data_IF_880148224383
#
_entry.id   IF_880148224383
#
_cell.length_a   1.000
_cell.length_b   1.000
_cell.length_c   1.000
_cell.angle_alpha   90.00
_cell.angle_beta   90.00
_cell.angle_gamma   90.00
#
_symmetry.space_group_name_H-M   'P 1'
#
loop_
_entity.id
_entity.type
_entity.pdbx_description
1 polymer ?
#
# COMPACT_ATOMS: atom_id res chain seq x y z
N UNK A 1 26.86 -5.13 -1.43
CA UNK A 1 25.68 -5.74 -0.46
C UNK A 1 25.75 -4.31 0.50
N UNK A 2 24.48 -4.19 1.17
CA UNK A 2 24.43 -3.40 2.09
C UNK A 2 24.84 -3.94 3.63
N UNK A 3 25.01 -3.19 4.27
CA UNK A 3 26.08 -3.54 5.21
C UNK A 3 24.92 -2.04 6.65
N UNK A 4 25.28 -2.50 7.69
CA UNK A 4 24.36 -1.94 8.99
C UNK A 4 25.29 -0.86 9.31
N UNK A 5 26.50 -0.94 8.88
CA UNK A 5 27.48 0.55 9.17
C UNK A 5 27.47 1.51 8.04
N UNK A 6 26.68 1.30 6.80
CA UNK A 6 26.13 2.80 6.13
C UNK A 6 25.21 3.23 6.65
N UNK A 7 25.36 4.80 7.05
CA UNK A 7 24.86 5.33 7.66
C UNK A 7 23.20 5.48 6.94
N UNK A 8 23.19 5.68 5.60
CA UNK A 8 21.92 5.26 4.81
C UNK A 8 20.94 3.98 5.34
N UNK A 9 21.70 2.89 5.36
CA UNK A 9 21.30 1.59 5.35
C UNK A 9 20.98 1.39 6.78
N UNK A 10 21.21 2.25 7.58
CA UNK A 10 20.69 2.07 8.90
C UNK A 10 19.76 3.07 9.63
N UNK A 11 19.48 4.31 8.71
CA UNK A 11 18.31 4.90 8.25
C UNK A 11 17.11 4.55 7.70
N UNK A 12 17.15 3.84 6.49
CA UNK A 12 16.04 2.91 5.67
C UNK A 12 15.41 2.18 6.76
N UNK A 13 16.48 1.67 7.65
CA UNK A 13 15.76 0.36 8.50
C UNK A 13 14.99 0.67 9.57
N UNK A 14 15.83 2.17 10.43
CA UNK A 14 14.70 2.34 10.97
C UNK A 14 13.30 3.08 10.69
N UNK A 15 13.51 3.57 9.75
CA UNK A 15 12.65 3.87 9.22
C UNK A 15 11.46 3.42 8.83
N UNK A 16 11.73 1.70 8.42
CA UNK A 16 10.92 0.34 8.61
C UNK A 16 10.53 0.05 9.98
N UNK A 17 11.35 0.14 10.64
CA UNK A 17 10.99 -0.28 12.55
C UNK A 17 10.16 0.31 12.64
N UNK A 18 9.97 1.84 12.61
CA UNK A 18 9.26 2.92 13.48
C UNK A 18 7.74 2.58 12.09
N UNK A 19 7.99 1.94 10.77
CA UNK A 19 5.80 1.97 10.45
C UNK A 19 5.66 0.30 11.18
N UNK A 20 6.18 -0.37 11.85
CA UNK A 20 5.53 -1.36 12.50
C UNK A 20 4.52 -1.60 13.61
N UNK A 21 4.07 -1.70 13.56
CA UNK A 21 2.20 -1.98 14.74
C UNK A 21 2.36 -2.83 15.67
N UNK A 22 1.87 -2.66 16.66
CA UNK A 22 1.54 -4.09 17.83
C UNK A 22 0.88 -5.16 17.22
N UNK A 23 -0.07 -4.57 16.39
CA UNK A 23 -1.03 -5.73 15.69
C UNK A 23 -0.26 -6.23 14.30
N UNK A 24 0.51 -5.90 13.40
CA UNK A 24 1.39 -6.12 12.49
C UNK A 24 1.56 -7.86 12.83
N UNK A 25 1.30 -8.89 11.70
CA UNK A 25 1.00 -10.41 11.29
C UNK A 25 1.92 -10.68 10.71
N UNK A 26 2.76 -12.07 11.66
CA UNK A 26 3.76 -12.27 10.80
C UNK A 26 3.40 -13.03 9.59
N UNK A 27 3.67 -12.82 8.33
CA UNK A 27 3.68 -13.83 6.94
C UNK A 27 4.00 -15.02 7.16
N UNK A 28 5.53 -14.87 7.97
CA UNK A 28 5.87 -16.77 7.91
C UNK A 28 6.49 -16.78 9.42
N UNK A 29 6.88 -17.69 9.99
CA UNK A 29 7.34 -17.98 11.40
C UNK A 29 6.12 -18.33 12.22
N UNK A 30 6.27 -18.20 13.58
CA UNK A 30 5.72 -18.32 14.58
C UNK A 30 5.30 -16.86 15.75
N UNK A 31 6.44 -16.09 15.32
CA UNK A 31 6.57 -14.90 16.77
C UNK A 31 5.23 -13.83 16.11
N UNK A 32 4.80 -13.46 16.89
CA UNK A 32 3.89 -11.91 17.14
C UNK A 32 4.66 -10.62 17.28
N UNK A 33 4.48 -9.24 17.11
CA UNK A 33 5.08 -8.35 16.48
C UNK A 33 6.44 -8.12 17.93
N UNK A 34 5.84 -8.39 19.06
CA UNK A 34 6.54 -8.05 20.55
C UNK A 34 7.24 -9.22 20.51
N UNK A 35 7.36 -10.12 20.26
CA UNK A 35 8.25 -11.23 20.30
C UNK A 35 9.31 -11.25 19.21
N UNK A 36 8.74 -11.31 17.70
CA UNK A 36 10.27 -10.51 16.69
C UNK A 36 10.69 -9.23 17.20
N UNK A 37 10.45 -8.43 17.86
CA UNK A 37 11.07 -7.29 18.09
C UNK A 37 12.32 -7.80 19.55
N UNK A 38 11.85 -8.57 20.38
CA UNK A 38 12.57 -8.82 21.32
C UNK A 38 13.70 -10.02 20.81
N UNK A 39 13.13 -10.75 19.80
CA UNK A 39 14.35 -11.85 18.72
C UNK A 39 15.39 -10.63 18.52
N UNK A 40 15.09 -9.30 17.81
CA UNK A 40 16.16 -8.43 17.31
C UNK A 40 16.83 -8.09 17.96
N UNK A 41 16.34 -7.32 19.34
CA UNK A 41 16.74 -6.95 20.14
C UNK A 41 18.37 -7.49 20.77
N UNK A 42 17.87 -8.58 20.93
CA UNK A 42 18.44 -9.82 21.78
C UNK A 42 20.01 -10.54 20.51
N UNK A 43 19.82 -10.15 19.22
CA UNK A 43 20.50 -10.73 18.41
C UNK A 43 21.34 -9.34 18.44
N UNK A 44 21.08 -8.11 18.38
CA UNK A 44 21.82 -6.58 18.24
C UNK A 44 22.93 -6.70 19.71
N UNK A 45 22.21 -6.74 21.01
CA UNK A 45 22.70 -6.73 22.18
C UNK A 45 23.97 -8.16 22.47
N UNK A 46 23.62 -9.04 22.00
CA UNK A 46 24.89 -10.01 21.00
C UNK A 46 25.64 -9.67 20.35
N UNK A 47 25.56 -9.35 19.07
CA UNK A 47 26.54 -8.55 18.37
C UNK A 47 27.75 -7.83 18.64
N UNK A 48 26.92 -6.34 19.63
CA UNK A 48 26.99 -5.73 20.73
C UNK A 48 27.99 -6.17 22.22
N UNK A 49 28.35 -7.26 21.96
CA UNK A 49 28.81 -8.07 23.64
C UNK A 49 28.06 -7.25 24.90
N UNK A 50 26.93 -6.73 24.55
CA UNK A 50 26.05 -6.89 25.43
C UNK A 50 25.35 -8.15 26.17
N UNK A 51 25.21 -9.24 25.48
CA UNK A 51 24.89 -10.41 25.85
C UNK A 51 25.66 -11.45 25.07
N UNK A 52 26.22 -12.56 25.54
CA UNK A 52 26.59 -13.62 25.06
C UNK A 52 25.79 -15.03 25.39
N UNK A 53 26.11 -16.18 24.60
CA UNK A 53 25.25 -17.32 24.30
C UNK A 53 26.04 -18.81 23.95
N UNK A 54 25.56 -19.15 24.83
CA UNK A 54 26.71 -20.55 24.18
C UNK A 54 26.54 -21.33 23.01
N UNK A 55 28.04 -21.12 23.13
CA UNK A 55 28.42 -21.86 21.52
C UNK A 55 27.99 -23.23 21.15
N UNK A 56 27.27 -23.69 20.11
CA UNK A 56 26.45 -24.67 19.65
C UNK A 56 26.92 -25.52 19.18
N UNK A 57 26.90 -27.06 19.09
CA UNK A 57 28.28 -28.24 19.06
C UNK A 57 28.10 -28.08 17.39
N UNK A 58 26.95 -28.16 17.19
CA UNK A 58 26.28 -28.07 15.71
C UNK A 58 26.70 -27.54 14.64
N UNK A 59 26.87 -25.36 15.39
CA UNK A 59 27.30 -24.17 14.83
C UNK A 59 28.91 -24.55 14.60
N UNK A 60 29.54 -25.24 15.60
CA UNK A 60 30.87 -25.54 15.42
C UNK A 60 31.45 -26.04 14.00
N UNK A 61 30.75 -27.25 14.07
CA UNK A 61 30.75 -28.01 12.44
C UNK A 61 30.96 -27.08 11.13
N UNK A 62 29.35 -26.81 11.37
CA UNK A 62 28.44 -26.53 9.95
C UNK A 62 28.67 -24.58 10.43
N UNK A 63 28.84 -23.89 11.37
CA UNK A 63 28.56 -22.62 11.23
C UNK A 63 28.70 -22.13 10.22
N UNK A 64 30.39 -22.02 9.97
CA UNK A 64 31.15 -21.11 8.95
C UNK A 64 30.74 -21.68 7.64
N UNK A 65 29.95 -22.71 6.86
CA UNK A 65 29.30 -23.20 6.19
C UNK A 65 27.97 -21.93 5.71
N UNK A 66 27.29 -22.06 6.70
CA UNK A 66 26.16 -21.75 6.70
C UNK A 66 26.14 -19.95 6.27
N UNK A 67 27.22 -19.78 7.20
CA UNK A 67 27.57 -17.94 7.21
C UNK A 67 27.70 -17.82 5.37
N UNK A 68 28.94 -18.83 5.07
CA UNK A 68 28.86 -18.34 3.52
C UNK A 68 28.36 -18.11 2.73
N UNK A 69 27.09 -19.05 3.24
CA UNK A 69 25.96 -19.78 2.24
C UNK A 69 25.17 -18.30 2.20
N UNK A 70 24.46 -17.56 3.24
CA UNK A 70 23.95 -16.83 3.62
C UNK A 70 24.56 -15.45 2.68
N UNK A 71 25.74 -15.17 2.87
CA UNK A 71 26.41 -14.08 2.41
C UNK A 71 26.88 -13.89 1.04
N UNK A 72 27.11 -15.07 0.17
CA UNK A 72 26.97 -15.63 -1.12
C UNK A 72 26.97 -14.48 -1.86
N UNK A 73 25.95 -13.88 -2.00
CA UNK A 73 25.33 -13.47 -2.41
C UNK A 73 23.91 -12.06 -2.17
N UNK A 74 23.49 -11.05 -2.46
CA UNK A 74 22.14 -10.04 -2.16
C UNK A 74 20.94 -11.12 -1.85
N UNK A 75 20.82 -12.46 -2.20
CA UNK A 75 19.67 -12.97 -2.00
C UNK A 75 19.13 -12.74 -0.55
N UNK A 76 17.67 -12.89 -0.40
CA UNK A 76 17.26 -12.33 0.91
C UNK A 76 17.30 -14.27 1.96
N UNK A 77 17.37 -13.93 2.77
CA UNK A 77 17.69 -14.93 4.08
C UNK A 77 15.84 -15.67 3.62
N UNK A 78 16.40 -17.30 3.66
CA UNK A 78 15.13 -18.00 3.84
C UNK A 78 13.97 -18.08 4.69
N UNK A 79 12.76 -17.90 4.38
CA UNK A 79 11.95 -18.20 6.20
C UNK A 79 12.38 -19.60 6.71
N UNK A 80 11.75 -19.41 7.69
CA UNK A 80 11.54 -20.45 8.80
C UNK A 80 13.44 -21.03 9.42
N UNK A 81 14.27 -20.50 9.32
CA UNK A 81 15.79 -20.91 9.58
C UNK A 81 15.61 -20.90 11.40
N UNK A 82 16.44 -22.20 11.82
CA UNK A 82 16.55 -22.43 13.08
C UNK A 82 17.18 -21.37 13.70
N UNK A 83 16.16 -20.76 15.27
CA UNK A 83 16.87 -20.05 16.20
C UNK A 83 17.11 -20.61 16.84
N UNK A 84 18.10 -19.53 17.71
CA UNK A 84 18.72 -19.80 18.82
C UNK A 84 18.02 -20.43 20.10
N UNK A 85 18.41 -21.96 21.03
CA UNK A 85 17.58 -22.16 21.97
C UNK A 85 16.54 -20.90 22.96
N UNK A 86 18.00 -20.16 23.40
CA UNK A 86 17.86 -19.04 24.37
C UNK A 86 17.60 -18.30 23.71
N UNK A 87 17.09 -17.73 22.40
CA UNK A 87 16.52 -16.60 21.69
C UNK A 87 15.54 -16.86 21.18
N UNK A 88 14.39 -17.62 21.75
CA UNK A 88 13.15 -17.94 21.89
C UNK A 88 12.36 -17.42 22.63
N UNK A 89 11.46 -16.57 21.86
CA UNK A 89 10.44 -15.92 22.94
C UNK A 89 9.18 -16.32 23.12
N UNK A 90 8.77 -16.64 24.30
CA UNK A 90 7.41 -17.27 24.46
C UNK A 90 6.52 -15.94 25.14
N UNK A 91 6.85 -15.25 25.93
CA UNK A 91 6.10 -14.05 26.69
C UNK A 91 5.83 -12.78 25.97
N UNK A 92 4.58 -12.20 26.69
CA UNK A 92 4.31 -10.78 25.60
C UNK A 92 5.12 -9.72 26.77
N UNK A 93 5.01 -8.53 26.13
CA UNK A 93 5.60 -7.09 26.64
C UNK A 93 5.04 -5.70 26.39
N UNK A 94 5.71 -4.65 26.47
CA UNK A 94 5.93 -3.96 25.87
C UNK A 94 6.23 -3.30 24.43
N UNK A 95 5.34 -3.69 23.36
CA UNK A 95 5.96 -3.28 22.08
C UNK A 95 6.65 -1.91 21.81
N UNK A 96 6.17 -0.95 22.44
CA UNK A 96 6.53 0.66 22.22
C UNK A 96 7.76 0.84 22.79
N UNK A 97 7.96 0.02 23.96
CA UNK A 97 9.46 0.21 24.78
C UNK A 97 10.38 -0.99 24.07
N UNK A 98 10.08 -2.00 23.76
CA UNK A 98 10.95 -2.60 22.29
C UNK A 98 11.63 -2.23 21.08
N UNK A 99 10.47 -1.66 20.57
CA UNK A 99 10.86 -0.89 19.36
C UNK A 99 11.84 0.09 19.32
N UNK A 100 11.87 0.92 20.52
CA UNK A 100 12.91 2.14 20.58
C UNK A 100 13.87 1.26 21.37
N UNK A 101 14.09 0.20 22.05
CA UNK A 101 15.21 0.00 22.37
C UNK A 101 15.94 -0.83 21.14
N UNK A 102 15.59 -1.41 20.31
CA UNK A 102 15.41 -2.29 19.02
C UNK A 102 16.56 -1.25 18.07
N UNK A 103 15.83 0.31 17.88
CA UNK A 103 15.83 1.38 16.79
C UNK A 103 17.31 1.69 17.95
N UNK A 104 17.35 2.33 18.67
CA UNK A 104 18.81 2.65 20.05
C UNK A 104 20.11 1.83 19.61
N UNK A 105 20.06 0.39 19.39
CA UNK A 105 20.85 -0.77 18.95
C UNK A 105 21.30 -0.36 17.89
N UNK A 106 20.53 -0.13 16.87
CA UNK A 106 20.83 -0.36 15.45
C UNK A 106 21.81 1.53 14.69
N UNK A 107 20.93 1.93 15.93
CA UNK A 107 21.69 3.46 15.80
C UNK A 107 22.99 3.36 16.43
N UNK A 108 23.63 2.54 17.38
CA UNK A 108 24.86 2.05 18.40
C UNK A 108 25.68 1.69 17.26
N UNK A 109 25.42 0.73 16.06
CA UNK A 109 26.42 0.74 14.91
C UNK A 109 27.58 1.80 14.16
N UNK A 110 27.26 3.17 14.61
CA UNK A 110 28.19 4.08 14.02
C UNK A 110 28.96 4.38 14.92
N UNK A 111 29.15 3.33 16.15
CA UNK A 111 30.72 3.28 16.75
C UNK A 111 30.39 2.19 17.79
N UNK A 112 30.42 1.04 16.15
CA UNK A 112 30.44 -0.31 16.86
C UNK A 112 31.98 -0.77 16.72
N UNK A 113 32.71 -1.33 17.70
CA UNK A 113 33.35 -2.02 18.29
C UNK A 113 33.41 -3.45 19.22
N UNK A 114 33.67 -4.43 18.23
CA UNK A 114 34.23 -5.54 18.94
C UNK A 114 34.52 -6.69 18.00
N UNK A 115 36.33 -6.75 18.39
CA UNK A 115 36.88 -7.00 17.46
C UNK A 115 37.34 -8.86 18.29
N UNK A 116 36.72 -9.15 18.77
CA UNK A 116 36.46 -10.48 19.69
C UNK A 116 35.56 -11.44 19.65
N UNK A 117 34.38 -10.89 18.83
CA UNK A 117 33.18 -11.49 18.64
C UNK A 117 33.19 -12.85 18.44
N UNK A 118 32.44 -13.72 18.76
CA UNK A 118 32.39 -15.55 18.50
C UNK A 118 31.02 -15.46 18.80
N UNK A 119 29.94 -15.50 17.23
CA UNK A 119 28.81 -16.41 17.17
C UNK A 119 28.50 -17.55 17.68
N UNK A 120 27.47 -17.45 18.37
CA UNK A 120 26.70 -18.76 18.85
C UNK A 120 26.99 -20.28 17.88
N UNK A 121 26.30 -19.70 16.52
CA UNK A 121 26.23 -20.99 15.87
C UNK A 121 27.69 -20.42 14.81
N UNK A 122 27.75 -19.19 14.03
CA UNK A 122 28.77 -19.31 13.01
C UNK A 122 30.35 -18.75 13.60
N UNK A 123 30.61 -18.84 14.66
CA UNK A 123 31.96 -18.54 15.32
C UNK A 123 32.46 -17.04 15.10
N UNK A 124 33.75 -17.37 14.74
CA UNK A 124 34.31 -16.08 14.32
C UNK A 124 33.79 -15.07 12.96
N UNK A 125 33.53 -13.97 13.21
CA UNK A 125 33.34 -13.37 12.19
C UNK A 125 33.99 -11.89 11.48
N UNK A 126 34.13 -11.26 10.61
CA UNK A 126 34.96 -10.24 10.24
C UNK A 126 34.22 -9.06 10.44
N UNK A 127 34.75 -7.82 10.63
CA UNK A 127 33.61 -6.64 10.69
C UNK A 127 32.43 -6.86 9.79
N UNK A 128 33.05 -6.71 8.06
CA UNK A 128 32.07 -6.67 7.17
C UNK A 128 31.33 -8.01 7.54
N UNK A 129 31.73 -9.64 7.33
CA UNK A 129 30.83 -10.39 7.76
C UNK A 129 29.70 -9.57 8.95
N UNK A 130 29.94 -9.04 10.01
CA UNK A 130 28.88 -9.10 11.22
C UNK A 130 28.22 -7.75 10.47
N UNK A 131 28.34 -6.85 9.85
CA UNK A 131 27.58 -5.46 9.37
C UNK A 131 26.87 -6.19 8.28
N UNK A 132 26.83 -7.06 6.86
CA UNK A 132 26.22 -7.56 5.91
C UNK A 132 25.36 -8.54 6.51
N UNK A 133 25.62 -9.42 7.60
CA UNK A 133 24.49 -10.10 8.42
C UNK A 133 23.48 -9.59 9.71
N UNK A 134 24.17 -8.65 10.08
CA UNK A 134 23.25 -8.12 10.77
C UNK A 134 21.85 -7.07 9.82
N UNK A 135 22.71 -6.28 8.65
CA UNK A 135 21.58 -5.92 7.60
C UNK A 135 20.86 -7.31 7.18
N UNK A 136 20.86 -8.14 6.95
CA UNK A 136 20.10 -9.25 6.38
C UNK A 136 19.03 -9.88 7.45
N UNK A 137 19.77 -10.04 8.48
CA UNK A 137 18.46 -10.53 10.01
C UNK A 137 17.70 -9.48 9.85
N UNK A 138 17.83 -8.17 9.94
CA UNK A 138 17.37 -7.33 10.20
C UNK A 138 16.30 -7.00 9.46
N UNK A 139 16.33 -7.29 7.81
CA UNK A 139 15.47 -7.36 6.75
C UNK A 139 14.61 -8.30 6.56
N UNK A 140 15.22 -9.37 7.02
CA UNK A 140 14.59 -10.54 7.21
C UNK A 140 13.12 -10.15 7.81
N UNK A 141 13.48 -9.69 9.19
CA UNK A 141 12.46 -9.71 9.56
C UNK A 141 12.00 -8.48 10.11
N UNK A 142 11.77 -7.39 9.26
CA UNK A 142 11.11 -6.29 8.80
C UNK A 142 10.13 -6.65 8.01
N UNK A 143 10.53 -7.70 6.91
CA UNK A 143 9.78 -8.79 6.00
C UNK A 143 8.94 -9.09 6.45
N UNK A 144 9.26 -10.20 7.52
CA UNK A 144 8.26 -11.36 8.21
C UNK A 144 7.40 -10.53 9.01
N UNK A 145 7.36 -9.24 9.13
CA UNK A 145 5.98 -8.95 9.84
C UNK A 145 5.45 -7.56 8.93
N UNK A 146 6.04 -6.99 7.94
CA UNK A 146 5.27 -6.10 6.82
C UNK A 146 3.80 -6.34 6.50
N UNK A 147 3.11 -5.66 6.51
CA UNK A 147 1.76 -5.82 5.80
C UNK A 147 1.79 -6.24 5.00
N UNK A 148 1.41 -7.57 4.17
CA UNK A 148 1.78 -8.22 3.19
C UNK A 148 0.59 -6.75 2.21
N UNK A 149 1.58 -5.86 1.43
CA UNK A 149 1.21 -4.72 0.53
C UNK A 149 0.52 -5.40 -1.22
N UNK A 150 0.92 -6.99 -0.87
CA UNK A 150 0.60 -7.30 -2.16
C UNK A 150 -1.45 -7.80 -2.36
N UNK A 151 -1.64 -7.82 -1.10
CA UNK A 151 -2.91 -8.26 -1.13
C UNK A 151 -3.71 -7.25 -1.28
N UNK A 152 -3.84 -5.96 -0.51
CA UNK A 152 -4.44 -4.59 -0.92
C UNK A 152 -4.17 -3.82 -2.63
N UNK A 153 -3.02 -4.25 -2.82
CA UNK A 153 -2.49 -3.91 -4.21
C UNK A 153 -3.65 -4.75 -5.39
N UNK A 154 -3.41 -6.12 -5.04
CA UNK A 154 -4.04 -7.24 -5.75
C UNK A 154 -5.87 -6.84 -5.86
N UNK A 155 -6.10 -6.40 -4.81
CA UNK A 155 -7.68 -5.88 -4.17
C UNK A 155 -7.82 -4.75 -5.30
N UNK A 156 -6.98 -3.59 -4.96
CA UNK A 156 -7.06 -2.09 -5.89
C UNK A 156 -7.19 -2.86 -7.65
N UNK A 157 -6.24 -3.45 -8.12
CA UNK A 157 -6.01 -3.79 -9.48
C UNK A 157 -7.66 -4.49 -9.88
N UNK A 158 -7.40 -5.52 -9.32
CA UNK A 158 -9.33 -5.99 -9.17
C UNK A 158 -10.57 -4.94 -9.16
N UNK A 159 -10.35 -4.37 -8.34
CA UNK A 159 -11.22 -3.31 -8.52
C UNK A 159 -11.11 -2.21 -9.87
N UNK A 160 -9.88 -2.08 -10.76
CA UNK A 160 -9.64 -1.01 -11.13
C UNK A 160 -10.19 -2.27 -12.63
N UNK A 161 -9.67 -3.37 -12.95
CA UNK A 161 -10.05 -4.18 -13.99
C UNK A 161 -11.84 -4.34 -14.02
N UNK A 162 -12.40 -4.78 -12.98
CA UNK A 162 -13.74 -4.53 -12.43
C UNK A 162 -14.74 -3.25 -12.85
N UNK A 163 -13.98 -2.56 -12.71
CA UNK A 163 -14.19 -1.27 -12.38
C UNK A 163 -14.38 -1.00 -14.82
N UNK A 164 -13.54 -1.26 -15.29
CA UNK A 164 -13.53 -1.33 -16.70
C UNK A 164 -14.18 -2.14 -17.25
N UNK A 165 -14.78 -3.32 -16.73
CA UNK A 165 -15.51 -4.33 -17.47
C UNK A 165 -16.98 -3.92 -17.33
N UNK A 166 -17.16 -3.48 -16.30
CA UNK A 166 -18.84 -2.73 -15.46
C UNK A 166 -18.88 -1.34 -16.79
N UNK A 167 -17.88 -0.59 -16.69
CA UNK A 167 -18.07 0.65 -17.63
C UNK A 167 -18.34 0.43 -19.07
N UNK A 168 -17.39 -0.73 -19.33
CA UNK A 168 -17.40 -1.46 -21.13
C UNK A 168 -18.53 -2.00 -20.77
N UNK A 169 -19.28 -2.66 -20.32
CA UNK A 169 -20.46 -3.13 -20.58
C UNK A 169 -22.06 -2.32 -20.38
N UNK A 170 -21.83 -0.96 -19.70
CA UNK A 170 -22.77 -0.11 -19.22
C UNK A 170 -22.74 0.72 -20.47
N UNK A 171 -22.00 0.76 -21.04
CA UNK A 171 -21.42 1.73 -22.83
C UNK A 171 -21.88 0.84 -23.64
N UNK A 172 -22.56 -0.39 -23.40
CA UNK A 172 -23.14 -1.24 -24.61
C UNK A 172 -22.26 -1.77 -25.20
N UNK A 173 -21.33 -2.22 -24.83
CA UNK A 173 -19.73 -2.81 -24.87
C UNK A 173 -18.91 -1.67 -26.43
N UNK A 174 -19.21 -0.97 -26.36
CA UNK A 174 -18.31 -0.13 -27.04
C UNK A 174 -16.79 -0.41 -26.95
N UNK A 175 -16.43 -0.96 -27.69
CA UNK A 175 -14.71 -1.37 -28.12
C UNK A 175 -14.10 -0.13 -27.74
N UNK A 176 -14.04 0.70 -28.51
CA UNK A 176 -13.03 2.24 -28.18
C UNK A 176 -13.00 2.86 -26.57
N UNK A 177 -13.85 2.42 -25.68
CA UNK A 177 -13.89 2.64 -24.50
C UNK A 177 -12.79 1.68 -23.70
N UNK A 178 -13.06 0.72 -24.12
CA UNK A 178 -12.14 -0.91 -23.34
C UNK A 178 -10.90 -0.07 -24.19
N UNK A 179 -10.63 0.19 -25.19
CA UNK A 179 -9.16 0.12 -25.72
C UNK A 179 -8.55 1.88 -25.26
N UNK A 180 -9.10 2.70 -25.36
CA UNK A 180 -8.97 3.86 -24.66
C UNK A 180 -8.38 3.75 -22.83
N UNK A 181 -9.26 3.03 -22.24
CA UNK A 181 -9.00 3.49 -21.05
C UNK A 181 -7.68 1.98 -20.56
N UNK A 182 -8.04 0.76 -21.23
CA UNK A 182 -6.66 -0.10 -20.91
C UNK A 182 -5.78 0.15 -21.64
N UNK A 183 -5.46 1.25 -22.92
CA UNK A 183 -4.35 2.08 -23.22
C UNK A 183 -3.70 2.63 -22.15
N UNK A 184 -4.59 3.95 -21.55
CA UNK A 184 -4.32 4.55 -20.32
C UNK A 184 -3.72 4.02 -19.03
N UNK A 185 -4.29 2.81 -18.70
CA UNK A 185 -4.05 2.28 -17.31
C UNK A 185 -2.66 1.74 -17.93
N UNK A 186 -2.19 0.90 -19.34
CA UNK A 186 -0.89 0.69 -19.20
C UNK A 186 0.06 1.63 -18.80
N UNK A 187 -0.34 2.90 -19.70
CA UNK A 187 0.55 3.49 -19.55
C UNK A 187 1.00 4.05 -17.98
N UNK A 188 -0.30 4.38 -17.89
CA UNK A 188 -0.11 4.90 -16.09
C UNK A 188 0.57 4.34 -15.18
N UNK A 189 0.10 2.97 -15.38
CA UNK A 189 0.86 1.69 -14.61
C UNK A 189 2.55 1.69 -15.15
N UNK A 190 2.53 1.44 -15.80
CA UNK A 190 4.29 1.28 -16.18
C UNK A 190 5.28 2.54 -15.99
N UNK A 191 4.70 3.91 -16.53
CA UNK A 191 5.24 5.13 -15.33
C UNK A 191 5.44 5.26 -13.97
N UNK A 192 4.32 4.86 -13.37
CA UNK A 192 3.94 4.85 -12.07
C UNK A 192 4.72 3.12 -11.39
N UNK A 193 4.76 2.63 -11.96
CA UNK A 193 5.86 1.06 -11.64
C UNK A 193 7.47 1.92 -11.51
N UNK A 194 7.95 2.48 -12.36
CA UNK A 194 9.20 3.16 -12.25
C UNK A 194 9.38 3.85 -11.80
N UNK A 195 8.27 4.47 -10.55
CA UNK A 195 8.55 5.58 -9.76
C UNK A 195 8.50 7.42 -9.72
N UNK A 196 8.03 7.36 -11.35
CA UNK A 196 8.21 8.61 -12.00
C UNK A 196 7.33 9.64 -11.25
N UNK A 197 6.09 9.60 -10.70
CA UNK A 197 5.39 10.27 -9.93
C UNK A 197 5.85 10.91 -8.50
N UNK A 198 7.00 9.88 -8.05
CA UNK A 198 7.84 10.11 -6.59
C UNK A 198 8.29 11.60 -6.59
N UNK A 199 8.56 12.29 -7.51
CA UNK A 199 9.43 13.33 -7.45
C UNK A 199 8.43 14.61 -7.74
N UNK A 200 7.84 14.80 -6.49
CA UNK A 200 6.73 15.83 -6.34
C UNK A 200 7.25 17.22 -6.45
N UNK A 201 8.53 17.52 -6.18
CA UNK A 201 9.02 18.72 -7.07
C UNK A 201 9.35 19.11 -8.14
N UNK A 202 9.41 18.16 -8.95
CA UNK A 202 9.64 18.34 -10.63
C UNK A 202 8.93 19.55 -10.90
N UNK A 203 9.23 20.49 -12.08
CA UNK A 203 8.59 21.51 -12.94
C UNK A 203 8.76 21.12 -14.27
N UNK A 204 7.73 20.87 -14.82
CA UNK A 204 6.44 21.09 -14.65
C UNK A 204 6.00 19.78 -13.54
N UNK A 205 5.16 19.79 -12.27
CA UNK A 205 4.48 18.61 -11.70
C UNK A 205 4.06 17.46 -12.51
N UNK A 206 4.82 16.47 -12.35
CA UNK A 206 4.70 15.19 -12.81
C UNK A 206 3.22 14.69 -12.62
N UNK A 207 2.68 14.64 -11.83
CA UNK A 207 1.08 14.35 -11.42
C UNK A 207 0.17 15.03 -12.33
N UNK A 208 0.06 16.20 -12.67
CA UNK A 208 -0.71 16.90 -13.54
C UNK A 208 -0.84 16.67 -14.77
N UNK A 209 0.49 15.62 -15.14
CA UNK A 209 -0.19 14.78 -16.43
C UNK A 209 -1.08 14.13 -16.28
N UNK A 210 -1.53 13.00 -14.88
CA UNK A 210 -2.50 12.48 -14.80
C UNK A 210 -3.68 12.78 -14.66
N UNK A 211 -3.62 14.15 -14.46
CA UNK A 211 -4.79 14.58 -14.01
C UNK A 211 -5.82 15.27 -15.32
N UNK A 212 -4.81 16.43 -15.74
CA UNK A 212 -4.98 16.61 -17.47
C UNK A 212 -5.40 14.95 -18.31
N UNK A 213 -4.66 13.93 -18.52
CA UNK A 213 -5.22 12.61 -19.15
C UNK A 213 -6.31 12.24 -18.41
N UNK A 214 -6.73 12.42 -17.44
CA UNK A 214 -7.96 12.02 -16.97
C UNK A 214 -8.85 12.29 -17.19
N UNK A 215 -9.06 13.88 -17.60
CA UNK A 215 -10.01 14.95 -17.61
C UNK A 215 -10.41 14.55 -19.75
N UNK A 216 -9.03 14.54 -20.13
CA UNK A 216 -9.46 14.31 -21.37
C UNK A 216 -9.97 13.18 -21.88
N UNK A 217 -9.61 11.95 -21.41
CA UNK A 217 -9.90 10.65 -21.62
C UNK A 217 -11.71 10.67 -20.89
N UNK A 218 -12.20 11.34 -20.00
CA UNK A 218 -13.13 11.64 -19.80
C UNK A 218 -13.89 11.88 -20.87
N UNK A 219 -13.45 13.43 -21.20
CA UNK A 219 -14.23 14.02 -22.37
C UNK A 219 -14.63 12.91 -23.83
N UNK A 220 -13.43 12.52 -24.20
CA UNK A 220 -13.31 11.58 -25.53
C UNK A 220 -14.08 10.42 -25.27
N UNK A 221 -14.46 9.98 -23.50
CA UNK A 221 -15.31 8.58 -23.52
C UNK A 221 -16.54 9.37 -23.34
N UNK A 222 -16.75 10.67 -23.18
CA UNK A 222 -18.31 11.49 -23.19
C UNK A 222 -18.50 10.95 -24.30
N UNK A 223 -17.61 12.06 -25.41
CA UNK A 223 -18.23 12.21 -26.63
C UNK A 223 -18.32 11.12 -27.23
N UNK A 224 -17.83 9.63 -27.58
CA UNK A 224 -18.08 8.72 -28.15
C UNK A 224 -19.29 7.79 -28.01
N UNK A 225 -19.49 8.05 -26.53
CA UNK A 225 -20.43 6.99 -26.20
C UNK A 225 -22.07 7.61 -26.51
N UNK A 226 -22.60 6.43 -27.33
CA UNK A 226 -24.38 7.16 -27.66
C UNK A 226 -25.23 6.80 -26.51
N UNK A 227 -26.05 7.65 -26.65
CA UNK A 227 -27.04 7.67 -25.17
C UNK A 227 -27.91 6.06 -25.39
N UNK A 228 -28.57 5.88 -26.10
CA UNK A 228 -28.78 4.55 -27.11
C UNK A 228 -28.95 3.28 -26.30
N UNK A 229 -27.37 2.95 -26.20
CA UNK A 229 -26.90 2.03 -25.84
C UNK A 229 -26.33 2.10 -24.41
N UNK A 230 -27.09 2.74 -23.46
CA UNK A 230 -26.15 3.27 -22.01
C UNK A 230 -27.51 2.39 -21.13
N UNK A 231 -26.97 1.17 -20.60
CA UNK A 231 -27.50 0.00 -19.67
C UNK A 231 -27.07 0.94 -18.09
N UNK A 232 -28.50 1.44 -18.17
CA UNK A 232 -28.61 2.37 -16.52
C UNK A 232 -27.93 1.74 -15.20
N UNK A 233 -28.61 -0.15 -15.40
CA UNK A 233 -28.35 -0.61 -14.36
C UNK A 233 -26.76 -0.96 -13.98
N UNK A 234 -25.67 -0.69 -14.88
CA UNK A 234 -24.68 -0.93 -15.16
C UNK A 234 -23.62 -0.13 -14.52
N UNK A 235 -24.49 1.43 -14.97
CA UNK A 235 -23.65 2.81 -14.30
C UNK A 235 -23.80 2.41 -13.35
N UNK A 236 -25.35 2.24 -12.66
CA UNK A 236 -25.47 2.17 -11.15
C UNK A 236 -24.39 1.28 -10.50
N UNK A 237 -24.41 -0.04 -11.03
CA UNK A 237 -23.39 -0.75 -10.54
C UNK A 237 -21.60 -0.41 -10.48
N UNK A 238 -21.41 0.08 -10.97
CA UNK A 238 -19.79 0.93 -10.52
C UNK A 238 -19.88 1.78 -9.57
N UNK A 239 -21.15 2.25 -9.03
CA UNK A 239 -21.05 2.96 -7.71
C UNK A 239 -20.77 1.92 -6.66
N UNK A 240 -21.16 1.09 -6.29
CA UNK A 240 -21.00 0.11 -5.85
C UNK A 240 -19.43 -0.84 -5.46
N UNK A 241 -18.66 -0.33 -6.26
CA UNK A 241 -17.10 0.03 -6.09
C UNK A 241 -16.59 0.52 -5.48
N UNK A 242 -17.39 1.95 -4.76
CA UNK A 242 -16.95 3.28 -3.90
C UNK A 242 -16.86 2.08 -2.20
N UNK A 243 -17.94 1.59 -2.45
CA UNK A 243 -17.43 0.62 -1.10
C UNK A 243 -15.86 -0.12 -0.57
N UNK A 244 -16.00 -0.96 -1.32
CA UNK A 244 -14.44 -2.33 -1.30
C UNK A 244 -13.12 -0.89 -1.52
N UNK A 245 -13.65 0.57 -2.44
CA UNK A 245 -12.81 1.25 -2.48
C UNK A 245 -12.38 1.65 -0.78
N UNK A 246 -13.38 2.66 -0.77
CA UNK A 246 -13.49 2.86 0.90
C UNK A 246 -12.51 2.04 1.86
N UNK A 247 -12.85 0.94 1.83
CA UNK A 247 -12.11 -0.24 2.85
C UNK A 247 -10.88 -0.33 2.43
N UNK A 248 -10.10 -0.19 1.20
CA UNK A 248 -8.70 -0.12 0.66
C UNK A 248 -7.75 1.33 1.20
N UNK A 249 -8.98 2.16 0.84
CA UNK A 249 -8.40 3.75 1.76
C UNK A 249 -8.22 3.47 3.44
N UNK A 250 -9.26 3.12 3.53
CA UNK A 250 -8.92 2.53 5.45
C UNK A 250 -7.78 1.88 5.52
N UNK A 251 -7.60 0.79 4.92
CA UNK A 251 -6.63 0.06 5.05
C UNK A 251 -5.20 0.71 5.22
N UNK A 252 -4.77 1.47 4.11
CA UNK A 252 -4.12 3.05 3.49
C UNK A 252 -3.67 3.30 4.40
N UNK A 253 -4.71 3.70 4.84
CA UNK A 253 -4.94 5.12 6.23
C UNK A 253 -4.20 4.61 7.45
N UNK A 254 -4.53 2.83 7.75
CA UNK A 254 -3.64 2.33 9.27
C UNK A 254 -2.17 2.10 8.30
N UNK A 255 -1.59 2.02 7.14
CA UNK A 255 -0.94 2.09 6.74
C UNK A 255 0.34 3.42 6.76
N UNK A 256 -0.70 4.36 6.80
CA UNK A 256 0.50 5.68 6.47
C UNK A 256 0.31 6.79 5.05
N UNK A 257 -0.36 6.19 4.72
CA UNK A 257 -0.18 5.75 3.01
C UNK A 257 -1.08 7.57 2.85
N UNK A 258 -2.51 7.17 3.28
CA UNK A 258 -3.46 8.08 2.99
C UNK A 258 -4.35 8.77 4.64
N UNK A 259 -4.37 10.25 4.50
CA UNK A 259 -4.89 10.44 5.44
C UNK A 259 -6.43 10.11 6.05
N UNK A 260 -6.61 10.22 7.18
CA UNK A 260 -8.27 10.19 7.94
C UNK A 260 -9.47 10.82 7.67
N UNK A 261 -9.16 11.68 7.05
CA UNK A 261 -9.95 12.79 6.25
C UNK A 261 -10.51 12.46 4.61
N UNK A 262 -9.65 11.21 4.14
CA UNK A 262 -9.87 10.47 2.80
C UNK A 262 -10.60 9.29 3.01
N UNK A 263 -11.14 8.83 4.34
CA UNK A 263 -11.77 7.40 4.68
C UNK A 263 -12.88 7.67 5.13
N UNK A 264 -13.68 6.55 4.74
CA UNK A 264 -15.17 6.78 6.11
C UNK A 264 -15.19 7.19 7.93
N UNK A 265 -13.93 6.83 7.76
CA UNK A 265 -13.91 7.55 9.50
C UNK A 265 -13.77 8.86 9.47
N UNK A 266 -13.26 9.69 8.65
CA UNK A 266 -13.35 11.23 8.40
C UNK A 266 -14.52 11.67 7.19
N UNK A 267 -14.09 11.99 6.57
CA UNK A 267 -14.84 13.08 5.61
C UNK A 267 -15.35 12.35 4.22
N UNK A 268 -14.83 11.65 3.98
CA UNK A 268 -15.23 10.72 3.14
C UNK A 268 -16.96 9.82 3.12
N UNK A 269 -17.75 10.79 2.70
CA UNK A 269 -19.34 9.94 2.27
C UNK A 269 -19.56 9.65 1.17
N UNK A 270 -18.60 9.06 0.53
CA UNK A 270 -18.50 8.44 -0.33
C UNK A 270 -18.83 6.83 -0.14
N UNK A 271 -18.81 5.94 0.77
CA UNK A 271 -19.30 4.82 1.62
C UNK A 271 -20.42 4.92 1.77
N UNK A 272 -21.82 6.47 1.77
CA UNK A 272 -23.04 6.59 1.73
C UNK A 272 -23.34 5.86 0.34
N UNK A 273 -23.00 6.58 -0.69
CA UNK A 273 -23.10 6.15 -1.99
C UNK A 273 -22.62 5.32 -2.34
N UNK A 274 -21.41 4.77 -2.17
CA UNK A 274 -21.36 2.78 -2.31
C UNK A 274 -22.90 2.12 -1.70
N UNK A 275 -23.05 2.34 -0.54
CA UNK A 275 -24.14 1.00 0.49
C UNK A 275 -25.66 1.80 -0.56
N UNK A 276 -25.52 2.71 -0.58
CA UNK A 276 -27.35 3.36 -1.68
C UNK A 276 -27.01 2.93 -2.66
N UNK A 277 -25.67 2.58 -3.61
CA UNK A 277 -25.92 2.16 -5.04
C UNK A 277 -25.97 0.64 -4.85
N UNK A 278 -25.93 0.23 -3.88
CA UNK A 278 -25.54 -1.33 -3.45
C UNK A 278 -27.16 -2.03 -3.44
N UNK A 279 -27.70 -1.33 -2.65
CA UNK A 279 -29.07 -1.32 -2.32
C UNK A 279 -29.98 -1.44 -3.38
N UNK A 280 -29.79 -0.02 -4.30
CA UNK A 280 -30.66 0.20 -5.31
C UNK A 280 -30.27 -0.40 -6.19
N UNK A 281 -29.08 -0.90 -6.50
CA UNK A 281 -28.78 -2.07 -7.90
C UNK A 281 -29.52 -3.19 -7.44
N UNK A 282 -29.46 -4.05 -6.35
CA UNK A 282 -30.06 -5.37 -5.47
C UNK A 282 -31.57 -4.89 -5.72
N UNK A 283 -31.94 -3.93 -5.55
CA UNK A 283 -33.66 -3.46 -5.75
C UNK A 283 -33.99 -3.76 -7.30
N UNK A 284 -33.29 -3.22 -7.80
CA UNK A 284 -34.02 -2.81 -9.53
C UNK A 284 -33.67 -4.55 -10.25
N UNK A 285 -33.18 -5.48 -9.17
CA UNK A 285 -32.50 -6.61 -9.89
C UNK A 285 -33.40 -8.15 -9.87
N UNK A 286 -34.17 -7.21 -7.83
CA UNK A 286 -34.94 -8.40 -7.77
C UNK A 286 -36.43 -7.76 -7.83
N UNK A 287 -37.08 -6.63 -7.99
CA UNK A 287 -38.52 -6.11 -8.62
C UNK A 287 -38.96 -5.55 -9.69
N UNK A 288 -37.35 -5.79 -10.79
CA UNK A 288 -37.91 -5.15 -12.13
C UNK A 288 -38.30 -3.93 -12.33
N UNK A 289 -39.00 -3.41 -10.96
CA UNK A 289 -39.38 -2.09 -11.42
C UNK A 289 -38.39 -0.76 -11.43
N UNK A 290 -39.05 0.37 -12.38
CA UNK A 290 -38.70 1.26 -12.53
C UNK A 290 -38.12 2.58 -11.28
N UNK A 291 -37.05 3.17 -11.24
CA UNK A 291 -36.90 3.98 -10.35
C UNK A 291 -37.51 5.28 -10.59
N UNK A 292 -38.00 6.12 -10.03
CA UNK A 292 -38.56 7.46 -10.34
C UNK A 292 -37.74 8.44 -11.05
N UNK A 293 -37.75 9.60 -12.28
CA UNK A 293 -36.87 10.11 -12.56
C UNK A 293 -36.22 11.10 -11.52
N UNK A 294 -37.17 11.56 -11.12
CA UNK A 294 -36.81 12.74 -9.66
C UNK A 294 -35.78 12.19 -9.21
N UNK A 295 -35.90 11.06 -8.39
CA UNK A 295 -34.83 10.32 -7.70
C UNK A 295 -33.75 9.75 -8.33
N UNK A 296 -34.18 9.51 -9.89
CA UNK A 296 -32.56 9.09 -10.13
C UNK A 296 -31.60 10.33 -10.50
N UNK A 297 -32.28 11.37 -10.81
CA UNK A 297 -31.42 12.83 -10.78
C UNK A 297 -30.95 13.35 -9.75
N UNK A 298 -31.97 13.15 -8.43
CA UNK A 298 -31.58 14.17 -7.27
C UNK A 298 -30.49 12.90 -6.80
N UNK A 299 -30.33 11.69 -7.05
CA UNK A 299 -29.35 10.73 -6.62
C UNK A 299 -27.77 10.79 -7.00
N UNK A 300 -28.03 11.34 -8.42
CA UNK A 300 -26.94 11.45 -9.82
C UNK A 300 -26.17 13.03 -9.29
N UNK A 301 -26.62 13.87 -8.62
CA UNK A 301 -26.41 14.77 -8.57
C UNK A 301 -26.06 15.03 -7.22
N UNK A 302 -26.22 14.50 -5.93
CA UNK A 302 -26.13 14.58 -4.33
C UNK A 302 -24.74 13.51 -4.91
N UNK A 303 -24.70 12.81 -5.84
CA UNK A 303 -23.10 11.70 -5.62
C UNK A 303 -22.12 12.54 -6.39
N UNK A 304 -22.66 13.45 -7.49
CA UNK A 304 -21.82 14.25 -7.91
C UNK A 304 -21.03 15.08 -7.22
N UNK A 305 -21.68 16.08 -6.18
CA UNK A 305 -21.17 16.62 -4.93
C UNK A 305 -20.15 15.90 -3.99
N UNK A 306 -20.83 14.77 -3.56
CA UNK A 306 -19.78 14.00 -2.63
C UNK A 306 -18.47 13.89 -3.60
N UNK A 307 -18.83 12.76 -4.60
CA UNK A 307 -17.54 12.78 -5.42
C UNK A 307 -16.39 14.38 -5.16
N UNK A 308 -17.01 15.43 -5.91
CA UNK A 308 -16.26 16.59 -5.69
C UNK A 308 -15.83 16.78 -5.05
N UNK A 309 -16.06 16.99 -3.68
CA UNK A 309 -16.02 16.53 -1.88
C UNK A 309 -14.72 16.21 -2.07
N UNK A 310 -15.31 14.95 -2.03
CA UNK A 310 -13.56 13.91 -1.91
C UNK A 310 -12.51 13.88 -2.65
N UNK A 311 -12.64 14.69 -3.98
CA UNK A 311 -11.49 14.24 -5.05
C UNK A 311 -11.15 15.91 -4.32
N UNK A 312 -11.53 17.32 -3.76
CA UNK A 312 -10.78 17.90 -3.58
C UNK A 312 -10.13 17.86 -2.31
N UNK A 313 -10.63 17.24 -1.50
CA UNK A 313 -10.15 16.86 -0.09
C UNK A 313 -8.47 15.54 -0.82
N UNK A 314 -8.67 15.11 -1.71
CA UNK A 314 -7.45 14.05 -2.13
C UNK A 314 -6.49 14.95 -2.81
N UNK A 315 -6.83 15.84 -3.55
CA UNK A 315 -5.97 16.91 -4.11
C UNK A 315 -4.83 17.90 -3.32
N UNK A 316 -5.88 18.67 -2.45
CA UNK A 316 -5.19 19.15 -1.12
C UNK A 316 -4.74 18.56 -0.07
N UNK A 317 -4.48 17.24 0.13
CA UNK A 317 -4.06 16.29 0.98
C UNK A 317 -3.05 15.58 0.47
N UNK A 318 -2.64 15.33 -0.83
CA UNK A 318 -1.72 15.21 -1.91
C UNK A 318 -0.35 15.70 -1.56
N UNK A 319 1.14 14.94 -1.64
CA UNK A 319 1.98 15.85 -1.18
C UNK A 319 3.06 16.88 -2.78
N UNK A 320 1.65 17.55 -3.16
CA UNK A 320 2.39 18.32 -3.94
C UNK A 320 2.56 19.78 -3.61
N UNK A 321 2.77 20.58 -4.55
CA UNK A 321 3.29 22.08 -4.05
C UNK A 321 1.62 22.80 -4.05
N UNK A 322 0.77 22.34 -4.30
CA UNK A 322 -0.89 22.78 -3.84
C UNK A 322 -1.26 22.41 -2.64
N UNK A 323 -0.41 21.56 -1.69
CA UNK A 323 -0.92 20.69 -0.73
C UNK A 323 -1.28 21.39 0.67
N UNK A 324 -2.65 21.48 1.23
CA UNK A 324 -3.06 22.39 2.39
C UNK A 324 -3.55 21.80 3.14
N UNK A 325 -3.92 20.15 2.97
CA UNK A 325 -4.91 19.46 4.06
C UNK A 325 -3.48 18.07 4.57
N UNK A 326 -3.61 17.97 5.60
CA UNK A 326 -3.63 16.19 6.08
C UNK A 326 -1.92 16.83 5.96
N UNK A 327 -0.89 17.29 6.32
CA UNK A 327 0.82 17.38 6.51
C UNK A 327 0.89 16.27 7.01
N UNK A 328 0.69 16.43 8.41
CA UNK A 328 0.90 14.96 9.08
C UNK A 328 1.68 13.47 8.22
N UNK A 329 0.27 13.56 7.57
CA UNK A 329 -0.02 12.08 6.87
C UNK A 329 -1.04 12.41 5.78
N UNK A 330 -0.11 12.82 4.51
CA UNK A 330 -0.52 13.25 3.33
C UNK A 330 -0.90 12.45 2.34
N UNK A 331 -1.25 12.17 1.46
CA UNK A 331 -2.21 11.39 0.54
C UNK A 331 -0.99 10.64 -0.16
N UNK A 332 -0.07 10.13 -0.23
CA UNK A 332 1.21 9.64 -0.55
C UNK A 332 0.99 8.80 -1.76
N UNK A 333 -0.30 7.57 -1.36
CA UNK A 333 -0.66 6.60 -1.98
C UNK A 333 -1.31 6.30 -3.90
N UNK A 334 -1.51 7.87 -4.15
CA UNK A 334 -1.65 8.02 -5.29
C UNK A 334 -0.43 8.30 -6.17
N UNK A 335 0.56 8.73 -5.73
CA UNK A 335 1.98 8.85 -6.13
C UNK A 335 2.54 7.07 -6.90
N UNK A 336 1.81 6.05 -6.07
CA UNK A 336 2.59 4.30 -6.74
C UNK A 336 1.09 3.60 -7.33
N UNK A 337 2.40 2.62 -7.85
CA UNK A 337 1.07 1.62 -8.74
C UNK A 337 0.55 0.80 -7.39
N UNK A 338 -0.23 0.10 -7.02
CA UNK A 338 -1.25 0.54 -8.65
C UNK A 338 -2.35 1.89 -7.79
N UNK A 339 -2.31 2.06 -6.84
CA UNK A 339 -3.30 3.38 -6.62
C UNK A 339 -3.25 4.28 -7.31
N UNK A 340 -2.37 4.73 -8.10
CA UNK A 340 -2.47 5.82 -8.89
C UNK A 340 -3.49 5.90 -9.67
N UNK A 341 -3.87 4.32 -10.33
CA UNK A 341 -5.22 4.34 -10.70
C UNK A 341 -6.54 4.86 -10.74
N UNK A 342 -6.39 4.95 -9.01
CA UNK A 342 -7.62 5.59 -8.33
C UNK A 342 -8.64 7.22 -9.15
N UNK A 343 -6.92 8.16 -9.00
CA UNK A 343 -7.33 9.33 -10.13
C UNK A 343 -7.28 9.33 -11.09
N UNK A 344 -6.63 7.98 -11.72
CA UNK A 344 -6.55 7.97 -13.25
C UNK A 344 -7.59 7.85 -13.88
N UNK A 345 -8.10 6.34 -13.21
CA UNK A 345 -9.37 6.21 -14.20
C UNK A 345 -10.42 5.87 -13.11
N UNK A 346 -10.42 5.01 -12.33
CA UNK A 346 -11.49 4.35 -11.28
C UNK A 346 -12.17 5.64 -11.05
N UNK A 347 -11.64 6.83 -10.47
CA UNK A 347 -12.41 8.25 -10.59
C UNK A 347 -13.36 8.96 -11.44
N UNK A 348 -12.65 8.86 -12.80
CA UNK A 348 -13.14 9.56 -13.79
C UNK A 348 -14.31 8.46 -14.36
N UNK A 349 -14.09 7.22 -14.04
CA UNK A 349 -15.28 6.29 -14.78
C UNK A 349 -16.50 6.56 -13.54
N UNK A 350 -16.36 6.76 -12.21
CA UNK A 350 -17.29 6.80 -11.09
C UNK A 350 -18.03 8.26 -11.85
N UNK A 351 -17.46 9.76 -12.31
CA UNK A 351 -17.76 10.40 -12.41
C UNK A 351 -18.66 10.60 -13.79
N UNK A 352 -17.86 9.94 -14.87
CA UNK A 352 -18.86 9.60 -15.83
C UNK A 352 -20.30 8.60 -15.92
N UNK A 353 -20.17 7.72 -14.88
CA UNK A 353 -21.66 6.92 -14.87
C UNK A 353 -22.51 7.97 -14.33
N UNK A 354 -22.50 8.97 -13.25
CA UNK A 354 -22.91 9.79 -13.11
C UNK A 354 -23.80 11.03 -14.51
N UNK A 355 -22.97 11.71 -14.85
CA UNK A 355 -23.09 12.24 -15.93
C UNK A 355 -24.01 11.65 -17.19
N UNK A 356 -23.53 10.47 -17.39
CA UNK A 356 -24.26 9.78 -18.35
C UNK A 356 -25.02 9.46 -17.99
N UNK A 357 -25.62 9.16 -17.04
CA UNK A 357 -27.21 8.50 -16.54
C UNK A 357 -27.75 10.07 -16.79
N UNK A 358 -27.67 11.24 -16.10
CA UNK A 358 -27.93 12.83 -16.03
C UNK A 358 -28.34 12.88 -17.91
N UNK A 359 -27.22 12.61 -18.80
CA UNK A 359 -27.31 12.88 -20.12
C UNK A 359 -28.48 11.86 -20.49
N UNK A 360 -28.99 10.92 -20.14
CA UNK A 360 -29.93 10.14 -20.51
C UNK A 360 -30.98 10.35 -19.91
N UNK A 361 -31.32 10.74 -18.88
CA UNK A 361 -32.81 11.49 -18.29
C UNK A 361 -33.11 13.06 -18.27
N UNK A 362 -32.07 13.61 -18.59
CA UNK A 362 -32.15 15.25 -19.22
C UNK A 362 -32.97 16.18 -20.12
N UNK A 363 -33.60 15.27 -20.92
CA UNK A 363 -34.05 14.80 -21.98
C UNK A 363 -35.40 13.87 -21.87
#
# INVERSE_FOLDING_TARGET
>A
MKTIFDKNTSAELVTRINSLQVNSKAQWGKMNAYQMLKHCTMSEEMFQGKKQYKRLFIGRLFGGMALKGILKNEDQMKPNQPTHPEMKITGSGNFENEKAKWIELLQAYAAFSNPHFVHPFFGKMTKEQIGNYVYKHTDHHLRQLAIDENMVSFIFIAITLLSCILFYGATGKDKRVMAFSTLWILIVGIVSFGGYFTNTLAKPPRFLGILLGAVILSIVIYRIVRRNHLNSSLLLAIHTLRLPIELVLYQLYKEGKVPVLMTFKGWNLDIFMGISALILWLYLMLSKNKLPKLFILAWNIIGLVFLLFIVSIAIFSSPLPIQQLAFDQPNIAVLYFPYVYLPALVVPLVFLSHVLILRKYSR
#
